data_IF_632170898556
#
_entry.id   IF_632170898556
#
_cell.length_a   1.000
_cell.length_b   1.000
_cell.length_c   1.000
_cell.angle_alpha   90.00
_cell.angle_beta   90.00
_cell.angle_gamma   90.00
#
_symmetry.space_group_name_H-M   'P 1'
#
loop_
_entity.id
_entity.type
_entity.pdbx_description
1 polymer ?
#
# COMPACT_ATOMS: atom_id res chain seq x y z
N UNK A 1 20.50 -0.85 5.59
CA UNK A 1 20.62 -0.31 7.52
C UNK A 1 19.54 0.13 7.61
N UNK A 2 19.16 -0.13 9.02
CA UNK A 2 17.93 0.11 10.12
C UNK A 2 18.74 1.54 9.99
N UNK A 3 17.71 2.86 10.35
CA UNK A 3 18.14 4.10 11.18
C UNK A 3 17.73 3.37 12.65
N UNK A 4 18.36 4.46 13.16
CA UNK A 4 17.94 4.80 15.10
C UNK A 4 16.37 4.52 15.10
N UNK A 5 15.47 5.63 14.12
CA UNK A 5 14.18 5.42 14.32
C UNK A 5 13.66 4.16 13.88
N UNK A 6 14.18 3.32 13.07
CA UNK A 6 13.40 2.09 13.24
C UNK A 6 13.46 1.36 14.24
N UNK A 7 14.91 0.86 15.20
CA UNK A 7 14.95 0.42 16.72
C UNK A 7 13.64 0.89 17.21
N UNK A 8 13.04 1.80 17.09
CA UNK A 8 12.01 2.17 18.08
C UNK A 8 10.38 1.76 17.07
N UNK A 9 10.44 1.18 16.49
CA UNK A 9 9.38 0.06 16.29
C UNK A 9 9.65 -1.39 15.98
N UNK A 10 8.44 -1.96 16.73
CA UNK A 10 8.29 -3.37 16.87
C UNK A 10 7.20 -3.53 15.95
N UNK A 11 7.81 -4.60 15.35
CA UNK A 11 6.64 -5.86 14.63
C UNK A 11 6.29 -6.29 15.06
N UNK A 12 5.20 -6.14 15.73
CA UNK A 12 4.11 -7.17 16.75
C UNK A 12 3.39 -8.85 16.02
N UNK A 13 3.46 -8.62 14.57
CA UNK A 13 2.44 -9.92 14.08
C UNK A 13 2.95 -9.30 12.22
N UNK A 14 2.80 -10.49 11.76
CA UNK A 14 3.01 -10.76 10.33
C UNK A 14 3.07 -11.79 9.73
N UNK A 15 2.36 -11.88 9.03
CA UNK A 15 1.40 -12.35 7.83
C UNK A 15 1.52 -12.56 6.55
N UNK A 16 1.59 -13.96 5.72
CA UNK A 16 1.82 -14.44 4.58
C UNK A 16 -0.04 -14.32 3.89
N UNK A 17 -0.40 -13.19 3.72
CA UNK A 17 -1.68 -13.24 2.88
C UNK A 17 -2.10 -13.76 2.22
N UNK A 18 -0.76 -14.05 0.63
CA UNK A 18 -0.97 -14.12 -0.50
C UNK A 18 -2.43 -13.15 -1.35
N UNK A 19 -2.02 -11.84 -0.96
CA UNK A 19 -2.70 -10.82 -1.97
C UNK A 19 -4.19 -10.68 -1.55
N UNK A 20 -4.31 -11.51 -0.95
CA UNK A 20 -6.02 -11.85 -0.28
C UNK A 20 -6.47 -11.03 0.50
N UNK A 21 -7.65 -10.14 -0.20
CA UNK A 21 -8.24 -9.15 0.69
C UNK A 21 -9.04 -9.88 2.55
N UNK A 22 -9.73 -11.08 2.40
CA UNK A 22 -10.50 -11.41 2.49
C UNK A 22 -8.94 -12.59 3.90
N UNK A 23 -8.54 -12.82 3.46
CA UNK A 23 -7.31 -13.23 4.45
C UNK A 23 -7.05 -12.48 5.07
N UNK A 24 -6.06 -10.98 4.47
CA UNK A 24 -5.76 -9.96 5.30
C UNK A 24 -7.06 -9.06 6.37
N UNK A 25 -8.14 -9.23 6.06
CA UNK A 25 -8.87 -9.36 6.97
C UNK A 25 -9.32 -9.79 8.52
N UNK A 26 -9.02 -11.26 7.73
CA UNK A 26 -9.16 -11.76 9.11
C UNK A 26 -7.85 -12.06 10.02
N UNK A 27 -6.73 -11.53 9.18
CA UNK A 27 -5.49 -11.85 10.22
C UNK A 27 -5.41 -10.42 11.10
N UNK A 28 -5.95 -9.86 10.92
CA UNK A 28 -5.88 -8.06 11.16
C UNK A 28 -6.70 -7.99 12.16
N UNK A 29 -7.78 -8.71 12.66
CA UNK A 29 -8.76 -9.02 13.16
C UNK A 29 -8.40 -9.85 14.27
N UNK A 30 -7.78 -10.95 14.05
CA UNK A 30 -6.90 -11.66 15.14
C UNK A 30 -6.00 -10.68 15.68
N UNK A 31 -5.30 -10.65 14.86
CA UNK A 31 -4.29 -9.70 15.30
C UNK A 31 -4.58 -7.93 16.69
N UNK A 32 -6.10 -7.51 15.98
CA UNK A 32 -6.18 -6.62 17.04
C UNK A 32 -6.79 -7.46 17.94
N UNK A 33 -7.41 -8.34 18.22
CA UNK A 33 -8.27 -8.67 19.06
C UNK A 33 -6.81 -9.50 20.23
N UNK A 34 -5.57 -9.98 20.19
CA UNK A 34 -4.46 -10.33 20.68
C UNK A 34 -3.80 -9.30 21.14
N UNK A 35 -3.21 -8.37 20.52
CA UNK A 35 -2.24 -6.69 20.75
C UNK A 35 -3.77 -5.48 21.33
N UNK A 36 -4.39 -5.45 20.76
CA UNK A 36 -4.87 -4.24 20.73
C UNK A 36 -4.63 -2.87 20.84
N UNK A 37 -4.93 -1.86 21.66
CA UNK A 37 -4.15 -0.62 21.31
C UNK A 37 -2.60 -0.52 21.05
N UNK A 38 -2.12 -1.40 21.36
CA UNK A 38 -0.60 -1.78 20.86
C UNK A 38 -0.24 -1.43 19.28
N UNK A 39 -1.44 -2.04 18.63
CA UNK A 39 -1.07 -2.29 17.53
C UNK A 39 -1.65 -0.17 16.65
N UNK A 40 -0.65 0.13 16.62
CA UNK A 40 -0.39 1.30 16.27
C UNK A 40 -0.36 1.89 14.22
N UNK A 41 0.56 0.94 13.86
CA UNK A 41 0.63 0.77 12.33
C UNK A 41 0.13 -0.28 11.37
N UNK A 42 -0.94 -0.49 10.75
CA UNK A 42 -0.78 -1.91 9.69
C UNK A 42 -0.73 -1.14 8.44
N UNK A 43 0.74 -2.04 8.26
CA UNK A 43 1.27 -2.34 6.88
C UNK A 43 0.88 -3.25 6.18
N UNK A 44 0.14 -2.91 4.38
CA UNK A 44 0.20 -4.16 3.45
C UNK A 44 1.01 -3.35 2.34
N UNK A 45 1.25 -4.66 1.79
CA UNK A 45 1.71 -4.69 0.71
C UNK A 45 1.43 -4.54 -0.43
N UNK A 46 0.03 -4.78 -0.24
CA UNK A 46 -0.87 -4.05 -1.21
C UNK A 46 -2.36 -3.50 -0.91
N UNK A 47 -3.10 -2.46 -1.65
CA UNK A 47 -4.18 -2.36 -1.68
C UNK A 47 -5.76 -3.08 -1.19
N UNK A 48 -5.69 -3.94 -1.85
CA UNK A 48 -6.86 -4.92 -1.69
C UNK A 48 -6.63 -6.01 -0.30
N UNK A 49 -5.32 -6.18 0.19
CA UNK A 49 -5.19 -6.42 1.80
C UNK A 49 -5.15 -5.11 2.53
N UNK A 50 -5.06 -4.11 2.11
CA UNK A 50 -5.13 -3.19 3.25
C UNK A 50 -6.68 -2.35 2.88
N UNK A 51 -7.77 -2.56 2.16
CA UNK A 51 -9.31 -2.49 2.26
C UNK A 51 -9.50 -3.41 3.42
N UNK A 52 -9.44 -4.70 3.09
CA UNK A 52 -9.60 -5.78 4.36
C UNK A 52 -9.32 -5.89 5.67
N UNK A 53 -8.20 -5.06 6.07
CA UNK A 53 -7.75 -4.29 6.89
C UNK A 53 -8.68 -3.53 7.93
N UNK A 54 -9.01 -2.68 7.01
CA UNK A 54 -9.41 -1.37 7.25
C UNK A 54 -10.93 -1.54 7.99
N UNK A 55 -11.44 -2.87 7.29
CA UNK A 55 -12.91 -3.34 7.32
C UNK A 55 -12.41 -3.69 9.41
N UNK A 56 -11.40 -4.18 9.56
CA UNK A 56 -11.31 -4.91 10.66
C UNK A 56 -10.92 -3.81 12.05
N UNK A 57 -10.43 -3.24 11.19
CA UNK A 57 -10.08 -1.57 12.11
C UNK A 57 -11.62 -0.97 12.63
N UNK A 58 -12.12 -0.64 11.22
CA UNK A 58 -13.79 -0.28 11.82
C UNK A 58 -14.64 -1.05 12.53
N UNK A 59 -14.26 -2.51 12.10
CA UNK A 59 -15.26 -3.70 13.17
C UNK A 59 -14.94 -3.44 14.44
N UNK A 60 -13.58 -3.03 15.01
CA UNK A 60 -12.86 -3.04 15.95
C UNK A 60 -13.10 -1.75 16.82
N UNK A 61 -13.78 -1.31 16.26
CA UNK A 61 -13.89 0.24 16.51
C UNK A 61 -12.87 1.90 16.68
N UNK A 62 -11.62 1.03 15.98
CA UNK A 62 -10.59 2.21 16.12
C UNK A 62 -11.21 2.67 14.55
N UNK A 63 -9.73 4.16 14.37
CA UNK A 63 -10.38 5.22 13.59
C UNK A 63 -8.99 5.15 13.19
N UNK A 64 -8.47 4.96 11.97
CA UNK A 64 -7.08 5.52 11.16
C UNK A 64 -7.39 7.13 10.83
N UNK A 65 -6.33 7.07 11.39
CA UNK A 65 -5.26 8.76 11.28
C UNK A 65 -5.64 9.62 12.73
N UNK A 66 -6.50 8.68 13.88
CA UNK A 66 -6.29 8.92 15.16
C UNK A 66 -6.08 8.45 16.12
N UNK A 67 -6.27 6.81 16.16
CA UNK A 67 -5.14 5.46 17.44
C UNK A 67 -4.90 4.66 16.58
N UNK A 68 -4.67 4.72 15.31
CA UNK A 68 -4.09 3.74 14.13
C UNK A 68 -4.11 4.39 12.62
N UNK A 69 -2.69 3.39 12.33
CA UNK A 69 -2.76 4.13 10.53
C UNK A 69 -2.69 2.55 9.89
N UNK A 70 -3.23 3.37 8.51
CA UNK A 70 -3.19 2.20 7.50
C UNK A 70 -2.75 2.34 6.10
N UNK A 71 -1.69 1.76 5.76
CA UNK A 71 -1.08 1.90 4.55
C UNK A 71 -1.41 0.75 3.83
N UNK A 72 -1.17 1.02 2.26
CA UNK A 72 -1.07 0.17 1.38
C UNK A 72 -0.25 0.45 0.77
N UNK A 73 -0.61 -0.67 -0.80
CA UNK A 73 0.26 -0.21 -2.44
C UNK A 73 -0.65 -0.57 -3.55
N UNK A 74 -0.40 0.05 -4.45
CA UNK A 74 -0.98 0.03 -5.92
C UNK A 74 -1.82 1.51 -6.30
N UNK A 75 -2.26 2.02 -5.39
CA UNK A 75 -3.16 3.10 -5.58
C UNK A 75 -4.44 2.76 -5.97
N UNK A 76 -4.80 1.64 -5.87
CA UNK A 76 -6.15 1.10 -6.46
C UNK A 76 -7.53 2.26 -5.98
N UNK A 77 -7.85 2.69 -6.77
CA UNK A 77 -9.24 3.74 -7.18
C UNK A 77 -10.06 3.68 -5.75
N UNK A 78 -10.44 2.14 -5.41
CA UNK A 78 -11.03 2.64 -4.02
C UNK A 78 -10.28 2.67 -3.03
N UNK A 79 -9.06 2.42 -2.72
CA UNK A 79 -8.01 2.71 -1.81
C UNK A 79 -7.52 4.25 -1.44
N UNK A 80 -7.57 4.37 -2.75
CA UNK A 80 -7.25 6.37 -3.27
C UNK A 80 -8.43 6.92 -3.05
N UNK A 81 -9.81 6.70 -2.65
CA UNK A 81 -10.33 7.09 -2.35
C UNK A 81 -10.94 7.45 -0.51
N UNK A 82 -10.47 6.31 -0.09
CA UNK A 82 -10.73 5.85 1.35
C UNK A 82 -8.91 6.96 2.22
N UNK A 83 -8.36 6.97 1.30
CA UNK A 83 -7.00 8.18 1.03
C UNK A 83 -7.60 9.57 1.54
N UNK A 84 -8.82 10.26 0.31
CA UNK A 84 -9.31 11.19 0.63
C UNK A 84 -10.27 11.32 1.56
N UNK A 85 -10.82 9.72 1.89
CA UNK A 85 -11.98 10.20 2.40
C UNK A 85 -11.38 10.32 4.06
N UNK A 86 -10.50 10.03 4.49
CA UNK A 86 -9.26 10.06 5.82
C UNK A 86 -9.45 8.57 6.14
N UNK A 87 -9.74 7.90 5.80
CA UNK A 87 -9.92 6.08 6.22
C UNK A 87 -8.85 5.46 5.55
N UNK A 88 -7.75 6.05 5.07
CA UNK A 88 -6.44 5.05 4.55
C UNK A 88 -5.25 6.11 5.25
N UNK A 89 -4.40 5.86 5.82
CA UNK A 89 -3.30 6.92 5.72
C UNK A 89 -3.14 7.14 4.44
N UNK A 90 -2.72 6.61 3.49
CA UNK A 90 -2.28 6.13 2.45
C UNK A 90 -1.87 5.12 1.84
N UNK A 91 -1.29 5.33 0.37
CA UNK A 91 -1.17 4.12 -0.42
C UNK A 91 0.57 4.73 -1.31
N UNK A 92 0.27 4.08 -2.09
CA UNK A 92 1.92 4.14 -3.48
C UNK A 92 1.36 3.72 -4.48
N UNK A 93 1.56 4.52 -5.37
CA UNK A 93 1.19 3.94 -7.20
C UNK A 93 2.27 3.54 -7.37
N UNK A 94 2.13 2.49 -7.55
CA UNK A 94 2.92 1.37 -8.56
C UNK A 94 2.15 1.81 -9.63
N UNK A 95 3.03 2.46 -10.91
CA UNK A 95 2.75 3.47 -12.16
C UNK A 95 2.42 1.90 -13.03
N UNK A 96 1.30 1.54 -13.14
CA UNK A 96 0.98 0.63 -14.02
C UNK A 96 0.96 0.82 -15.67
N UNK A 97 0.82 2.41 -15.90
CA UNK A 97 0.63 3.31 -17.06
C UNK A 97 2.09 3.55 -17.58
N UNK A 98 3.19 3.90 -16.76
CA UNK A 98 4.58 4.55 -16.77
C UNK A 98 5.20 2.70 -17.34
N UNK A 99 4.90 1.70 -16.21
CA UNK A 99 5.34 0.39 -16.77
C UNK A 99 5.29 0.13 -18.21
N UNK A 100 3.61 0.02 -18.82
CA UNK A 100 3.88 -0.02 -19.96
C UNK A 100 4.08 0.62 -21.20
N UNK A 101 3.84 2.13 -20.64
CA UNK A 101 4.47 2.86 -21.27
C UNK A 101 5.81 2.30 -21.66
N UNK A 102 6.72 2.06 -21.08
CA UNK A 102 8.29 2.10 -20.83
C UNK A 102 8.47 0.80 -21.55
N UNK A 103 7.78 -0.30 -21.33
CA UNK A 103 8.07 -1.80 -21.75
C UNK A 103 7.42 -1.57 -23.53
N UNK A 104 6.66 -0.78 -23.82
CA UNK A 104 6.21 -0.64 -25.17
C UNK A 104 7.14 0.19 -25.89
N UNK A 105 7.94 0.92 -25.60
CA UNK A 105 8.95 2.07 -26.47
C UNK A 105 9.81 1.07 -26.15
N UNK A 106 10.78 0.35 -25.39
CA UNK A 106 11.62 -0.36 -25.49
C UNK A 106 11.53 -1.63 -26.26
N UNK A 107 10.55 -2.27 -26.51
CA UNK A 107 9.93 -2.98 -27.57
C UNK A 107 10.42 -2.74 -28.53
N UNK A 108 9.59 -1.46 -29.16
CA UNK A 108 9.71 -0.92 -30.53
C UNK A 108 10.77 -0.89 -30.66
N UNK A 109 11.86 0.11 -29.97
CA UNK A 109 13.09 0.04 -30.75
C UNK A 109 14.24 -1.08 -30.74
N UNK A 110 13.78 -2.34 -30.00
CA UNK A 110 14.25 -3.64 -30.31
C UNK A 110 13.99 -3.95 -31.55
N UNK A 111 12.80 -3.79 -31.81
CA UNK A 111 12.05 -4.41 -32.82
C UNK A 111 12.41 -3.68 -34.52
N UNK A 112 13.18 -1.92 -34.09
CA UNK A 112 13.75 -1.25 -34.70
C UNK A 112 15.13 -1.48 -35.26
N UNK A 113 15.59 -2.43 -34.46
CA UNK A 113 17.45 -2.46 -34.15
C UNK A 113 17.89 -1.86 -33.77
N UNK A 114 17.46 -0.83 -33.39
CA UNK A 114 18.05 0.33 -32.14
C UNK A 114 18.52 -0.38 -30.59
N UNK A 115 19.31 0.34 -30.19
CA UNK A 115 19.86 0.03 -28.73
C UNK A 115 18.59 0.72 -28.08
N UNK A 116 18.91 -0.82 -26.87
CA UNK A 116 17.63 -0.50 -25.33
C UNK A 116 18.66 -0.22 -24.39
N UNK A 117 18.07 0.08 -23.63
CA UNK A 117 18.82 0.88 -22.03
C UNK A 117 18.77 -0.95 -21.56
N UNK A 118 19.64 -1.22 -19.83
CA UNK A 118 19.60 -2.51 -19.72
C UNK A 118 18.13 -2.32 -18.41
N UNK A 119 17.94 -1.01 -18.37
CA UNK A 119 16.95 -1.12 -17.32
C UNK A 119 16.26 0.47 -17.65
N UNK A 120 14.98 0.37 -17.24
CA UNK A 120 13.59 1.15 -17.39
C UNK A 120 13.24 1.81 -15.92
N UNK A 121 13.77 2.32 -15.34
CA UNK A 121 13.02 3.05 -14.20
C UNK A 121 12.01 3.46 -14.38
N UNK A 122 10.61 2.94 -13.29
CA UNK A 122 9.24 3.89 -13.45
C UNK A 122 9.12 4.04 -11.44
N UNK A 123 9.56 5.27 -11.41
CA UNK A 123 9.32 5.63 -9.42
C UNK A 123 7.62 5.31 -9.18
N UNK A 124 7.50 4.76 -8.04
CA UNK A 124 6.91 4.87 -7.04
C UNK A 124 6.61 5.88 -6.99
N UNK A 125 5.08 6.36 -6.95
CA UNK A 125 4.71 7.47 -6.27
C UNK A 125 3.77 7.75 -4.96
N UNK A 126 4.29 8.11 -3.50
CA UNK A 126 3.61 8.20 -2.34
C UNK A 126 2.15 8.92 -2.43
N UNK A 127 1.61 8.10 -2.07
CA UNK A 127 -0.34 9.21 -2.42
C UNK A 127 -0.53 9.29 -1.34
N UNK A 128 -0.99 10.63 -0.70
CA UNK A 128 -1.41 10.40 0.53
C UNK A 128 -2.62 11.66 0.36
N UNK A 129 -3.61 12.21 1.63
CA UNK A 129 -4.57 12.92 1.64
C UNK A 129 -4.04 14.44 0.82
N UNK A 130 -2.46 14.80 1.04
CA UNK A 130 -2.04 16.33 0.06
C UNK A 130 -2.59 16.51 -1.32
N UNK A 131 -2.35 14.89 -2.12
CA UNK A 131 -2.37 14.46 -3.32
C UNK A 131 -3.51 13.06 -3.92
N UNK A 132 -3.78 12.55 -2.79
CA UNK A 132 -4.72 11.44 -3.45
C UNK A 132 -5.52 12.04 -5.01
N UNK A 133 -6.69 13.21 -4.55
CA UNK A 133 -7.64 13.53 -5.26
C UNK A 133 -7.05 13.74 -7.18
N UNK A 134 -5.33 13.84 -7.20
CA UNK A 134 -5.18 13.71 -8.49
C UNK A 134 -5.25 12.12 -9.06
N UNK A 135 -5.43 11.39 -8.39
CA UNK A 135 -5.40 9.78 -8.62
C UNK A 135 -7.09 9.24 -8.72
N UNK A 136 -7.95 9.69 -8.79
CA UNK A 136 -9.39 9.36 -8.42
C UNK A 136 -9.61 9.52 -10.19
#
# INVERSE_FOLDING_TARGET
DRTDADKEVECLYEYLDNWDQTTAQQDVANALAQYGEKIEVVFCNNDAMALGALQSIEQAGRTVGKDIYLVGVDALKEAVQNVVDGKMTGTVLNDDVGQATAAAEATQLFVEGKDVEEYYWVDYVKVTTENAAQYL
#
